data_IF_008495632904
#
_entry.id   IF_008495632904
#
_cell.length_a   1.000
_cell.length_b   1.000
_cell.length_c   1.000
_cell.angle_alpha   90.00
_cell.angle_beta   90.00
_cell.angle_gamma   90.00
#
_symmetry.space_group_name_H-M   'P 1'
#
loop_
_entity.id
_entity.type
_entity.pdbx_description
1 polymer ?
#
# COMPACT_ATOMS: atom_id res chain seq x y z
N UNK A 1 -6.21 -11.96 -4.11
CA UNK A 1 -5.42 -12.33 -2.73
C UNK A 1 -6.19 -11.72 -1.66
N UNK A 2 -6.31 -11.83 -0.52
CA UNK A 2 -6.64 -11.82 0.94
C UNK A 2 -6.13 -11.16 1.64
N UNK A 3 -6.99 -10.19 2.67
CA UNK A 3 -5.88 -9.21 3.46
C UNK A 3 -5.99 -8.77 4.74
N UNK A 4 -5.94 -8.78 5.75
CA UNK A 4 -6.62 -8.32 6.92
C UNK A 4 -6.34 -6.66 7.17
N UNK A 5 -7.29 -6.46 7.49
CA UNK A 5 -7.04 -4.45 7.81
C UNK A 5 -8.07 -4.28 8.81
N UNK A 6 -7.45 -3.26 10.04
CA UNK A 6 -8.01 -2.36 10.73
C UNK A 6 -7.86 -1.02 10.67
N UNK A 7 -9.29 -0.54 11.02
CA UNK A 7 -9.22 0.66 10.51
C UNK A 7 -8.89 1.54 12.07
N UNK A 8 -8.75 3.45 11.76
CA UNK A 8 -8.04 3.99 12.95
C UNK A 8 -8.95 3.82 14.20
N UNK A 9 -10.54 3.52 13.78
CA UNK A 9 -11.49 3.49 15.04
C UNK A 9 -11.63 2.32 15.53
N UNK A 10 -10.36 1.18 14.79
CA UNK A 10 -10.58 -0.14 15.58
C UNK A 10 -11.15 -1.18 15.22
N UNK A 11 -12.20 -0.59 13.71
CA UNK A 11 -13.42 -1.36 13.04
C UNK A 11 -12.36 -2.45 12.18
N UNK A 12 -12.37 -4.08 12.63
CA UNK A 12 -11.58 -5.33 11.43
C UNK A 12 -12.03 -5.40 10.17
N UNK A 13 -11.90 -5.87 9.59
CA UNK A 13 -12.19 -6.75 8.25
C UNK A 13 -11.42 -7.49 7.13
N UNK A 14 -11.66 -8.55 6.33
CA UNK A 14 -10.31 -8.70 5.28
C UNK A 14 -11.15 -8.47 4.35
N UNK A 15 -10.07 -8.33 3.30
CA UNK A 15 -10.51 -7.47 2.13
C UNK A 15 -9.49 -8.58 1.29
N UNK A 16 -10.50 -8.98 -0.23
CA UNK A 16 -9.92 -9.27 -0.95
C UNK A 16 -9.79 -8.73 -2.33
N UNK A 17 -8.35 -8.56 -2.76
CA UNK A 17 -7.56 -7.91 -3.97
C UNK A 17 -8.42 -8.96 -5.21
N UNK A 18 -9.40 -9.03 -6.07
CA UNK A 18 -9.84 -9.48 -7.02
C UNK A 18 -8.80 -9.80 -8.05
N UNK A 19 -8.51 -10.74 -9.13
CA UNK A 19 -8.02 -10.59 -10.65
C UNK A 19 -7.94 -9.57 -11.10
N UNK A 20 -9.01 -9.01 -11.41
CA UNK A 20 -9.33 -7.91 -12.11
C UNK A 20 -8.64 -6.57 -11.25
N UNK A 21 -8.29 -6.63 -9.93
CA UNK A 21 -7.56 -5.67 -9.60
C UNK A 21 -8.66 -5.14 -8.63
N UNK A 22 -10.16 -5.26 -8.70
CA UNK A 22 -10.44 -4.47 -8.14
C UNK A 22 -10.48 -4.69 -6.84
N UNK A 23 -10.66 -4.37 -5.26
CA UNK A 23 -10.96 -4.70 -3.99
C UNK A 23 -11.94 -4.46 -3.60
N UNK A 24 -12.50 -5.98 -2.69
CA UNK A 24 -13.67 -6.57 -2.38
C UNK A 24 -13.69 -6.59 -1.06
N UNK A 25 -14.82 -6.43 -0.14
CA UNK A 25 -15.27 -6.86 0.79
C UNK A 25 -15.40 -8.15 1.28
N UNK A 26 -14.76 -8.53 1.94
CA UNK A 26 -14.78 -10.33 2.55
C UNK A 26 -15.40 -10.52 3.34
N UNK A 27 -15.02 -10.17 4.41
CA UNK A 27 -15.52 -10.53 5.80
C UNK A 27 -15.47 -9.54 7.15
N UNK A 28 -15.69 -9.08 7.70
CA UNK A 28 -16.04 -8.23 9.07
C UNK A 28 -17.06 -7.10 8.90
N UNK A 29 -16.72 -6.06 9.77
CA UNK A 29 -17.67 -4.72 9.93
C UNK A 29 -17.13 -3.58 9.68
N UNK A 30 -16.26 -3.90 8.76
CA UNK A 30 -15.82 -2.48 7.78
C UNK A 30 -16.65 -2.71 6.58
N UNK A 31 -16.67 -1.40 5.95
CA UNK A 31 -17.66 -1.28 4.88
C UNK A 31 -17.29 -0.27 3.83
N UNK A 32 -17.44 -0.51 2.53
CA UNK A 32 -16.84 0.82 1.60
C UNK A 32 -17.08 1.86 1.62
N UNK A 33 -18.23 2.14 2.39
CA UNK A 33 -17.90 3.68 2.52
C UNK A 33 -17.29 4.39 3.64
N UNK A 34 -16.88 3.21 4.99
CA UNK A 34 -15.49 3.82 5.95
C UNK A 34 -14.29 3.88 5.04
N UNK A 35 -13.77 3.41 3.67
CA UNK A 35 -12.86 2.81 3.23
C UNK A 35 -12.97 4.51 2.28
N UNK A 36 -13.98 4.49 1.30
CA UNK A 36 -13.99 5.88 1.00
C UNK A 36 -14.06 7.13 1.50
N UNK A 37 -14.79 7.12 2.66
CA UNK A 37 -14.63 8.00 4.08
C UNK A 37 -13.42 8.60 3.96
N UNK A 38 -12.61 7.63 4.26
CA UNK A 38 -11.04 8.12 4.75
C UNK A 38 -10.24 8.46 3.85
N UNK A 39 -10.81 7.71 2.84
CA UNK A 39 -9.10 7.53 1.27
C UNK A 39 -9.82 9.33 0.28
N UNK A 40 -11.11 9.96 1.11
CA UNK A 40 -11.33 10.87 0.36
C UNK A 40 -10.27 11.97 0.76
N UNK A 41 -9.75 12.18 1.64
CA UNK A 41 -9.04 13.12 2.25
C UNK A 41 -7.11 13.02 1.64
N UNK A 42 -7.31 11.64 1.03
CA UNK A 42 -5.99 11.75 0.62
C UNK A 42 -5.68 12.51 -0.90
N UNK A 43 -4.45 13.16 -0.71
CA UNK A 43 -3.86 13.58 -2.25
C UNK A 43 -3.14 12.51 -2.73
N UNK A 44 -3.79 12.46 -4.51
CA UNK A 44 -3.57 11.27 -4.92
C UNK A 44 -2.26 11.51 -5.45
N UNK A 45 -1.30 10.44 -5.74
CA UNK A 45 0.33 10.43 -6.03
C UNK A 45 0.51 9.42 -7.08
N UNK A 46 0.42 9.44 -8.16
CA UNK A 46 0.79 8.40 -9.04
C UNK A 46 2.12 8.00 -9.47
N UNK A 47 3.16 8.73 -8.69
CA UNK A 47 4.68 7.94 -8.54
C UNK A 47 4.69 7.05 -7.52
N UNK A 48 3.82 7.54 -6.43
CA UNK A 48 3.63 6.75 -5.21
C UNK A 48 2.58 5.49 -5.32
N UNK A 49 1.99 5.29 -6.45
CA UNK A 49 0.87 4.58 -6.29
C UNK A 49 -0.78 4.86 -5.12
N UNK A 50 -0.48 6.24 -4.99
CA UNK A 50 -1.71 6.67 -3.40
C UNK A 50 -2.78 6.85 -4.56
N UNK A 51 -4.00 6.55 -4.09
CA UNK A 51 -4.97 6.74 -5.08
C UNK A 51 -6.48 7.17 -3.61
N UNK A 52 -7.28 7.76 -4.03
CA UNK A 52 -8.55 8.49 -3.23
C UNK A 52 -9.86 7.63 -3.33
N UNK A 53 -9.61 6.61 -4.21
CA UNK A 53 -10.82 5.89 -4.29
C UNK A 53 -10.85 4.11 -4.15
N UNK A 54 -11.91 3.62 -4.06
CA UNK A 54 -11.96 2.25 -3.68
C UNK A 54 -11.55 1.83 -5.15
N UNK A 55 -12.71 2.23 -5.73
CA UNK A 55 -12.52 1.16 -7.42
C UNK A 55 -11.06 1.53 -8.43
N UNK A 56 -9.75 2.19 -7.37
CA UNK A 56 -8.99 1.67 -8.11
C UNK A 56 -8.50 0.43 -8.06
N UNK A 57 -6.66 -0.38 -8.25
CA UNK A 57 -6.23 -1.35 -8.08
C UNK A 57 -6.44 -1.46 -6.82
N UNK A 58 -6.74 -2.61 -5.80
CA UNK A 58 -6.79 -3.00 -4.62
C UNK A 58 -5.70 -2.57 -3.63
N UNK A 59 -4.14 -3.16 -4.19
CA UNK A 59 -2.87 -2.90 -3.64
C UNK A 59 -2.79 -1.60 -3.59
N UNK A 60 -3.41 -0.76 -4.46
CA UNK A 60 -2.90 0.86 -4.35
C UNK A 60 -3.92 1.25 -3.08
N UNK A 61 -5.21 0.94 -3.22
CA UNK A 61 -6.40 1.16 -2.36
C UNK A 61 -5.61 0.38 -0.77
N UNK A 62 -5.82 -0.69 -0.49
CA UNK A 62 -4.60 -1.04 0.74
C UNK A 62 -3.19 0.08 0.71
N UNK A 63 -2.27 0.42 0.20
CA UNK A 63 -1.30 0.91 0.47
C UNK A 63 -1.90 2.78 0.67
N UNK A 64 -3.02 3.47 -0.13
CA UNK A 64 -3.37 4.02 0.17
C UNK A 64 -3.89 4.67 1.68
N UNK A 65 -5.12 3.68 1.99
CA UNK A 65 -5.60 3.49 3.29
C UNK A 65 -4.27 3.31 4.50
N UNK A 66 -2.75 2.52 4.53
CA UNK A 66 -2.04 2.91 5.26
C UNK A 66 -1.68 4.59 6.20
N UNK A 67 -1.65 5.46 4.58
CA UNK A 67 -1.30 6.57 4.68
C UNK A 67 -2.26 7.66 5.41
N UNK A 68 -3.90 7.51 5.89
CA UNK A 68 -4.73 7.67 6.65
C UNK A 68 -4.62 6.78 7.80
N UNK A 69 -4.08 6.00 8.36
CA UNK A 69 -3.81 5.12 9.60
C UNK A 69 -4.64 4.04 9.81
N UNK A 70 -4.99 3.40 8.76
CA UNK A 70 -5.75 2.05 8.58
C UNK A 70 -3.72 1.01 8.71
N UNK A 71 -4.25 -0.35 9.54
CA UNK A 71 -3.60 -0.85 9.77
C UNK A 71 -3.88 -2.20 8.69
N UNK A 72 -2.60 -2.63 7.71
CA UNK A 72 -2.74 -3.52 6.70
C UNK A 72 -2.01 -4.63 6.76
N UNK A 73 -2.41 -5.99 7.20
CA UNK A 73 -1.71 -7.18 6.96
C UNK A 73 -0.95 -7.71 5.56
N UNK A 74 0.15 -6.75 5.06
CA UNK A 74 0.32 -7.53 3.86
C UNK A 74 1.27 -9.00 4.31
N UNK A 75 0.79 -10.20 3.27
CA UNK A 75 1.28 -11.08 3.45
C UNK A 75 2.86 -10.95 3.24
N UNK A 76 3.91 -12.12 3.90
CA UNK A 76 4.97 -11.98 4.25
C UNK A 76 5.88 -12.65 2.25
N UNK A 77 6.07 -11.39 1.77
CA UNK A 77 6.41 -11.20 0.33
C UNK A 77 7.47 -11.63 0.54
N UNK A 78 7.92 -13.43 0.44
CA UNK A 78 9.13 -13.84 0.36
C UNK A 78 9.99 -13.04 -0.55
N UNK A 79 10.66 -11.67 -0.49
CA UNK A 79 11.06 -11.33 -1.41
C UNK A 79 12.65 -11.66 -1.60
N UNK A 80 13.37 -12.39 -2.45
CA UNK A 80 14.42 -12.20 -3.04
C UNK A 80 15.19 -10.72 -2.44
N UNK A 81 16.36 -10.78 -2.05
CA UNK A 81 17.00 -9.91 -1.86
C UNK A 81 17.80 -9.49 -2.78
N UNK A 82 17.72 -8.67 -3.75
CA UNK A 82 17.92 -7.97 -5.07
C UNK A 82 17.45 -6.44 -4.85
N UNK A 83 17.63 -5.79 -4.09
CA UNK A 83 18.03 -4.35 -3.77
C UNK A 83 19.17 -4.29 -3.34
N UNK A 84 20.05 -4.81 -3.97
CA UNK A 84 21.53 -3.87 -4.09
C UNK A 84 21.75 -2.93 -4.59
N UNK A 85 21.60 -2.12 -3.41
CA UNK A 85 21.72 -0.38 -3.33
C UNK A 85 23.13 -0.65 -3.45
N UNK A 86 23.69 -0.52 -4.74
CA UNK A 86 25.51 -0.27 -5.30
C UNK A 86 25.43 1.52 -5.06
N UNK A 87 24.90 1.75 -4.35
CA UNK A 87 25.42 3.39 -3.91
C UNK A 87 26.79 3.73 -3.35
N UNK A 88 28.03 2.90 -4.38
CA UNK A 88 29.08 3.06 -4.52
C UNK A 88 29.89 4.41 -5.01
N UNK A 89 29.47 5.38 -4.52
CA UNK A 89 30.71 6.56 -5.03
C UNK A 89 31.59 6.73 -4.43
N UNK A 90 32.60 5.88 -4.93
CA UNK A 90 34.03 6.18 -4.92
C UNK A 90 34.73 6.94 -5.67
N UNK A 91 35.11 8.49 -4.80
CA UNK A 91 35.62 9.76 -5.45
C UNK A 91 37.08 9.16 -6.36
N UNK A 92 37.47 9.66 -7.74
CA UNK A 92 38.58 9.67 -8.03
C UNK A 92 39.36 10.60 -7.59
N UNK A 93 40.31 10.66 -6.33
CA UNK A 93 41.23 11.29 -6.25
C UNK A 93 42.69 11.32 -7.01
N UNK A 94 42.40 12.20 -8.04
CA UNK A 94 43.40 12.53 -9.04
C UNK A 94 44.50 12.49 -7.83
N UNK A 95 46.05 12.00 -8.49
CA UNK A 95 47.22 11.93 -8.25
C UNK A 95 47.64 11.84 -9.76
N UNK A 96 48.50 12.93 -9.59
CA UNK A 96 49.68 13.46 -10.67
C UNK A 96 50.90 12.61 -10.19
N UNK A 97 51.63 12.14 -11.27
CA UNK A 97 52.74 12.14 -11.43
C UNK A 97 53.19 11.96 -12.85
#
# INVERSE_FOLDING_TARGET
MKYSIVSPAGIRGIVECSDDGTLRIFEGDISEENIAQDLRFINTNSAMGIVNTIHADGVFVLRSLETVGWEVEWPEVEGDPDDEDDTGESYQDIDVN
#
